data_IF_548744482442
#
_entry.id   IF_548744482442
#
_cell.length_a   1.000
_cell.length_b   1.000
_cell.length_c   1.000
_cell.angle_alpha   90.00
_cell.angle_beta   90.00
_cell.angle_gamma   90.00
#
_symmetry.space_group_name_H-M   'P 1'
#
loop_
_entity.id
_entity.type
_entity.pdbx_description
1 polymer ?
#
# COMPACT_ATOMS: atom_id res chain seq x y z
N UNK A 1 11.81 5.60 -2.86
CA UNK A 1 12.40 6.96 -2.12
C UNK A 1 11.18 7.76 -1.83
N UNK A 2 11.57 7.98 -0.39
CA UNK A 2 10.18 7.93 0.82
C UNK A 2 10.88 9.50 0.93
N UNK A 3 9.24 10.29 1.03
CA UNK A 3 8.82 11.65 1.13
C UNK A 3 9.74 12.62 2.00
N UNK A 4 10.69 12.01 2.79
CA UNK A 4 11.60 12.37 3.64
C UNK A 4 12.63 13.65 3.53
N UNK A 5 13.25 13.46 2.15
CA UNK A 5 14.37 14.28 1.60
C UNK A 5 13.96 15.87 0.97
N UNK A 6 12.20 15.68 0.36
CA UNK A 6 12.14 16.95 -0.16
C UNK A 6 11.56 17.78 0.38
N UNK A 7 12.23 18.95 0.75
CA UNK A 7 11.78 20.53 1.66
C UNK A 7 10.17 20.88 0.96
N UNK A 8 9.31 20.36 0.12
CA UNK A 8 8.31 20.69 -0.40
C UNK A 8 6.86 19.97 0.64
N UNK A 9 6.03 20.74 0.71
CA UNK A 9 4.76 20.30 1.52
C UNK A 9 4.19 19.29 -0.18
N UNK A 10 3.20 18.09 0.96
CA UNK A 10 2.73 17.39 0.09
C UNK A 10 1.85 18.06 -0.77
N UNK A 11 1.14 19.38 -1.03
CA UNK A 11 0.55 19.62 -1.61
C UNK A 11 1.38 20.14 -2.86
N UNK A 12 2.36 20.99 -2.79
CA UNK A 12 3.12 21.78 -3.81
C UNK A 12 3.85 20.69 -4.83
N UNK A 13 4.32 19.46 -4.23
CA UNK A 13 4.92 18.21 -4.52
C UNK A 13 3.79 17.33 -5.97
N UNK A 14 2.33 17.40 -5.12
CA UNK A 14 1.25 17.28 -5.99
C UNK A 14 0.76 17.99 -7.18
N UNK A 15 0.93 19.57 -7.16
CA UNK A 15 0.79 20.80 -7.78
C UNK A 15 2.10 20.30 -8.87
N UNK A 16 3.22 20.11 -9.12
CA UNK A 16 4.28 19.63 -9.96
C UNK A 16 4.11 18.82 -10.41
N UNK A 17 3.54 17.67 -9.92
CA UNK A 17 3.47 16.25 -10.68
C UNK A 17 2.06 16.54 -11.60
N UNK A 18 1.10 17.61 -11.28
CA UNK A 18 -0.25 17.63 -11.91
C UNK A 18 0.50 18.83 -13.44
N UNK A 19 1.52 19.39 -12.98
CA UNK A 19 1.83 20.27 -14.00
C UNK A 19 2.79 19.18 -15.12
N UNK A 20 3.48 18.30 -14.63
CA UNK A 20 4.27 17.27 -15.38
C UNK A 20 3.25 16.17 -16.59
N UNK A 21 2.48 16.00 -15.33
CA UNK A 21 1.31 15.04 -16.35
C UNK A 21 0.64 15.59 -17.46
N UNK A 22 0.15 16.72 -16.91
CA UNK A 22 -0.85 18.11 -18.00
C UNK A 22 0.48 18.60 -19.42
N UNK A 23 2.03 18.49 -18.80
CA UNK A 23 2.67 18.99 -19.68
C UNK A 23 3.09 17.67 -21.44
N UNK A 24 3.14 16.74 -20.72
CA UNK A 24 2.89 15.40 -21.23
C UNK A 24 1.88 15.20 -22.14
N UNK A 25 0.76 14.58 -21.35
CA UNK A 25 -0.88 14.71 -22.10
C UNK A 25 -1.82 15.68 -22.08
N UNK A 26 -1.43 16.60 -21.97
CA UNK A 26 -3.18 17.85 -22.14
C UNK A 26 -3.56 17.52 -20.90
N UNK A 27 -4.67 18.57 -20.85
CA UNK A 27 -5.41 18.15 -19.64
C UNK A 27 -6.69 17.48 -20.49
N UNK A 28 -6.20 16.37 -20.51
CA UNK A 28 -7.58 15.47 -21.42
C UNK A 28 -7.75 14.32 -20.17
N UNK A 29 -8.30 13.68 -20.50
CA UNK A 29 -9.09 11.73 -19.79
C UNK A 29 -7.75 11.28 -20.03
N UNK A 30 -6.91 11.36 -20.88
CA UNK A 30 -5.87 10.39 -21.25
C UNK A 30 -4.78 10.71 -20.29
N UNK A 31 -4.54 11.68 -19.56
CA UNK A 31 -3.46 12.32 -18.78
C UNK A 31 -3.96 11.42 -16.93
N UNK A 32 -5.05 10.78 -16.97
CA UNK A 32 -5.78 10.33 -15.87
C UNK A 32 -4.35 9.81 -15.04
N UNK A 33 -4.92 8.40 -15.64
CA UNK A 33 -3.85 7.01 -15.37
C UNK A 33 -2.77 7.10 -15.00
N UNK A 34 -1.58 7.90 -15.99
CA UNK A 34 -0.51 7.77 -15.69
C UNK A 34 0.06 9.21 -14.48
N UNK A 35 -1.33 9.96 -14.31
CA UNK A 35 -1.09 10.84 -13.52
C UNK A 35 -1.57 10.44 -11.80
N UNK A 36 -2.33 9.66 -11.73
CA UNK A 36 -2.63 8.59 -10.68
C UNK A 36 -1.22 7.82 -10.29
N UNK A 37 -1.03 7.33 -11.54
CA UNK A 37 0.36 6.13 -11.19
C UNK A 37 1.64 7.22 -10.92
N UNK A 38 1.66 8.82 -10.96
CA UNK A 38 2.38 8.91 -10.37
C UNK A 38 2.63 9.58 -8.92
N UNK A 39 0.97 9.71 -8.61
CA UNK A 39 0.37 10.11 -7.07
C UNK A 39 0.69 9.06 -6.66
N UNK A 40 0.75 8.00 -6.92
CA UNK A 40 0.72 6.71 -6.32
C UNK A 40 2.51 6.47 -5.88
N UNK A 41 3.26 6.51 -6.74
CA UNK A 41 4.83 6.42 -6.79
C UNK A 41 5.35 7.22 -5.68
N UNK A 42 4.51 8.84 -5.90
CA UNK A 42 5.31 9.43 -4.87
C UNK A 42 4.81 9.08 -3.35
N UNK A 43 3.42 9.10 -3.13
CA UNK A 43 2.69 9.04 -1.94
C UNK A 43 2.67 7.99 -1.32
N UNK A 44 2.96 6.54 -1.99
CA UNK A 44 2.15 5.15 -1.56
C UNK A 44 1.33 4.55 -1.91
N UNK A 45 -0.18 5.63 -2.08
CA UNK A 45 -1.42 5.61 -2.43
C UNK A 45 -1.86 6.53 -2.85
N UNK A 46 -3.62 6.53 -3.08
CA UNK A 46 -3.81 7.95 -3.45
C UNK A 46 -4.51 8.39 -2.69
N UNK A 47 -4.27 9.75 -2.25
CA UNK A 47 -4.95 10.26 -1.14
C UNK A 47 -6.26 10.64 -1.52
N UNK A 48 -7.01 10.98 -0.71
CA UNK A 48 -8.71 11.49 -1.29
C UNK A 48 -8.32 12.97 -1.58
N UNK A 49 -8.24 13.99 -0.54
CA UNK A 49 -7.34 15.33 -1.23
C UNK A 49 -7.12 15.85 -2.43
N UNK A 50 -5.77 14.16 -2.88
CA UNK A 50 -5.36 14.52 -3.94
C UNK A 50 -6.31 14.40 -5.94
N UNK A 51 -7.19 13.33 -5.10
CA UNK A 51 -8.51 13.01 -6.61
C UNK A 51 -9.44 14.11 -6.39
N UNK A 52 -9.48 15.06 -5.40
CA UNK A 52 -10.09 16.66 -5.52
C UNK A 52 -9.59 17.39 -6.63
N UNK A 53 -8.47 18.03 -5.99
CA UNK A 53 -7.47 18.41 -7.12
C UNK A 53 -7.11 18.24 -8.45
N UNK A 54 -6.75 16.75 -8.23
CA UNK A 54 -6.93 16.32 -10.20
C UNK A 54 -8.10 16.24 -10.55
N UNK A 55 -9.09 16.08 -10.18
CA UNK A 55 -10.74 16.37 -10.78
C UNK A 55 -10.56 17.50 -11.49
N UNK A 56 -10.38 18.52 -10.38
CA UNK A 56 -10.46 20.37 -10.37
C UNK A 56 -9.59 20.54 -11.85
N UNK A 57 -8.31 19.56 -11.74
CA UNK A 57 -7.30 20.43 -13.21
C UNK A 57 -7.51 20.14 -14.44
N UNK A 58 -7.85 18.58 -14.08
CA UNK A 58 -8.40 17.57 -15.43
C UNK A 58 -9.61 18.43 -15.93
N UNK A 59 -10.59 18.70 -15.34
CA UNK A 59 -12.20 19.04 -15.37
C UNK A 59 -12.88 17.73 -15.70
N UNK A 60 -12.44 16.71 -14.93
CA UNK A 60 -13.04 15.20 -14.87
C UNK A 60 -13.75 15.04 -13.66
N UNK A 61 -14.64 14.48 -13.71
CA UNK A 61 -15.50 14.14 -12.95
C UNK A 61 -15.29 13.32 -11.54
N UNK A 62 -15.41 13.36 -10.20
CA UNK A 62 -14.83 12.91 -9.28
C UNK A 62 -15.12 11.66 -8.91
N UNK A 63 -16.63 11.31 -9.33
CA UNK A 63 -17.12 10.03 -9.32
C UNK A 63 -16.16 9.23 -10.49
N UNK A 64 -15.50 9.84 -11.53
CA UNK A 64 -14.91 8.38 -12.87
C UNK A 64 -13.95 8.64 -12.49
N UNK A 65 -12.65 9.65 -11.31
CA UNK A 65 -11.96 9.05 -10.75
C UNK A 65 -11.95 8.18 -9.52
N UNK A 66 -12.72 8.15 -8.84
CA UNK A 66 -13.24 6.54 -7.71
C UNK A 66 -13.33 5.49 -9.02
N UNK A 67 -14.08 5.76 -9.98
CA UNK A 67 -14.08 4.46 -10.63
C UNK A 67 -13.25 3.63 -11.38
N UNK A 68 -11.81 4.62 -11.83
CA UNK A 68 -10.79 4.40 -12.27
C UNK A 68 -10.17 3.51 -11.15
N UNK A 69 -9.91 4.61 -9.85
CA UNK A 69 -9.37 4.22 -8.69
C UNK A 69 -9.50 2.60 -8.05
N UNK A 70 -10.62 2.38 -8.04
CA UNK A 70 -11.22 1.33 -7.41
C UNK A 70 -11.49 0.62 -8.17
N UNK A 71 -11.76 0.14 -9.44
CA UNK A 71 -11.14 -0.95 -10.79
C UNK A 71 -10.09 -1.29 -10.90
N UNK A 72 -8.78 -0.46 -10.99
CA UNK A 72 -8.13 -1.16 -11.39
C UNK A 72 -6.98 -1.01 -10.01
N UNK A 73 -6.59 -2.36 -10.03
CA UNK A 73 -6.05 -2.94 -8.75
C UNK A 73 -4.53 -2.42 -8.69
N UNK A 74 -4.04 -1.97 -9.17
CA UNK A 74 -2.95 -1.26 -8.80
C UNK A 74 -2.91 -0.01 -8.26
N UNK A 75 -4.48 0.33 -8.04
CA UNK A 75 -4.39 1.98 -7.15
C UNK A 75 -5.13 1.59 -5.84
N UNK A 76 -4.22 2.37 -4.99
CA UNK A 76 -4.91 2.44 -3.45
C UNK A 76 -5.22 3.39 -2.82
N UNK A 77 -6.20 3.21 -2.45
CA UNK A 77 -6.97 4.40 -1.60
C UNK A 77 -6.92 4.84 -0.59
N UNK A 78 -6.09 3.69 0.69
CA UNK A 78 -5.93 3.89 1.75
C UNK A 78 -4.23 3.56 1.71
N UNK A 79 -3.08 4.02 3.13
CA UNK A 79 -1.97 3.72 3.06
C UNK A 79 -1.99 2.51 3.22
N UNK A 80 -0.71 1.60 2.94
CA UNK A 80 -0.41 1.21 3.24
C UNK A 80 0.87 0.37 3.73
N UNK A 81 1.19 -0.50 4.42
CA UNK A 81 2.01 -0.86 5.59
C UNK A 81 3.27 -0.90 4.70
N UNK A 82 4.85 -1.09 5.67
CA UNK A 82 5.77 -1.27 4.78
C UNK A 82 6.03 -2.78 4.16
N UNK A 83 5.63 -3.59 4.80
CA UNK A 83 4.94 -5.12 4.21
C UNK A 83 3.48 -5.62 3.88
N UNK A 84 3.73 -5.57 2.49
CA UNK A 84 2.37 -6.19 2.26
C UNK A 84 1.92 -7.57 1.78
N UNK A 85 1.19 -8.23 2.48
CA UNK A 85 1.11 -9.69 2.50
C UNK A 85 -0.17 -9.92 1.77
N UNK A 86 0.12 -10.52 0.88
CA UNK A 86 -1.60 -11.24 0.14
C UNK A 86 -1.41 -12.84 0.14
N UNK A 87 -2.88 -13.13 0.09
CA UNK A 87 -3.14 -14.31 0.35
C UNK A 87 -3.69 -14.88 -0.23
N UNK A 88 -3.77 -15.84 -1.44
CA UNK A 88 -3.69 -16.43 -2.42
C UNK A 88 -5.09 -17.14 -1.94
N UNK A 89 -6.15 -16.39 -2.77
CA UNK A 89 -7.85 -17.30 -2.65
C UNK A 89 -8.07 -17.54 -4.09
N UNK A 90 -7.38 -18.19 -5.04
CA UNK A 90 -7.89 -19.25 -5.95
C UNK A 90 -8.15 -20.60 -5.21
N UNK A 91 -8.57 -21.17 -6.61
CA UNK A 91 -9.43 -22.39 -6.18
C UNK A 91 -8.45 -23.51 -5.09
N UNK A 92 -7.28 -23.66 -6.00
CA UNK A 92 -6.18 -24.74 -5.46
C UNK A 92 -5.73 -24.47 -3.59
N UNK A 93 -5.82 -22.69 -3.83
CA UNK A 93 -4.98 -22.39 -2.51
C UNK A 93 -6.13 -22.69 -1.17
N UNK A 94 -7.60 -21.96 -1.98
CA UNK A 94 -8.95 -22.20 -1.16
C UNK A 94 -8.74 -23.15 -0.50
N UNK A 95 -8.76 -24.67 -1.29
CA UNK A 95 -9.09 -25.73 -0.84
C UNK A 95 -8.18 -26.45 -0.27
N UNK A 96 -6.92 -25.70 0.17
CA UNK A 96 -5.24 -26.30 0.73
C UNK A 96 -5.64 -25.24 2.52
N UNK A 97 -6.68 -24.54 2.24
CA UNK A 97 -6.97 -24.23 3.71
C UNK A 97 -6.70 -22.75 3.90
N UNK A 98 -6.37 -22.33 2.58
CA UNK A 98 -5.64 -20.48 2.58
C UNK A 98 -6.45 -19.11 3.74
N UNK A 99 -7.81 -19.99 3.68
CA UNK A 99 -9.10 -19.21 4.21
C UNK A 99 -8.29 -19.42 5.69
N UNK A 100 -8.52 -20.30 5.94
CA UNK A 100 -8.15 -20.77 8.20
C UNK A 100 -6.45 -19.79 8.24
N UNK A 101 -5.78 -19.96 7.02
CA UNK A 101 -4.27 -19.07 7.52
C UNK A 101 -4.66 -17.60 7.23
N UNK A 102 -5.56 -17.18 6.63
CA UNK A 102 -6.01 -15.60 6.61
C UNK A 102 -6.56 -15.27 7.64
N UNK A 103 -7.50 -15.98 7.93
CA UNK A 103 -7.90 -15.87 9.52
C UNK A 103 -7.51 -16.17 10.61
N UNK A 104 -6.41 -16.84 10.47
CA UNK A 104 -4.89 -17.11 11.44
C UNK A 104 -4.27 -15.59 11.78
N UNK A 105 -3.75 -15.33 10.04
CA UNK A 105 -3.18 -13.98 10.37
C UNK A 105 -3.87 -12.57 10.73
N UNK A 106 -5.00 -12.65 10.08
CA UNK A 106 -5.66 -11.33 11.02
C UNK A 106 -5.32 -11.65 12.62
N UNK A 107 -6.08 -12.68 13.13
CA UNK A 107 -5.68 -12.79 14.46
C UNK A 107 -4.09 -12.38 15.14
N UNK A 108 -3.40 -13.38 14.83
CA UNK A 108 -1.65 -12.76 14.82
C UNK A 108 -1.48 -11.48 14.99
N UNK A 109 -1.82 -10.27 13.62
CA UNK A 109 -1.40 -9.30 14.20
C UNK A 109 -2.80 -8.27 14.50
N UNK A 110 -3.63 -8.89 14.95
CA UNK A 110 -4.60 -7.79 16.00
C UNK A 110 -5.52 -7.06 14.84
N UNK A 111 -6.04 -7.82 13.53
CA UNK A 111 -6.59 -6.96 12.70
C UNK A 111 -8.10 -7.54 12.59
N UNK A 112 -8.81 -6.47 12.84
CA UNK A 112 -10.03 -6.65 12.97
C UNK A 112 -10.74 -6.52 11.24
N UNK A 113 -11.89 -7.30 11.26
CA UNK A 113 -12.88 -6.83 9.71
C UNK A 113 -12.78 -5.60 9.47
N UNK A 114 -12.19 -5.15 8.11
CA UNK A 114 -12.51 -3.81 7.80
C UNK A 114 -11.13 -3.58 8.20
N UNK A 115 -10.08 -3.73 8.80
CA UNK A 115 -8.95 -2.89 8.94
C UNK A 115 -8.16 -4.08 7.96
N UNK A 116 -7.43 -3.29 6.85
CA UNK A 116 -5.98 -4.39 6.50
C UNK A 116 -4.99 -3.79 6.43
N UNK A 117 -4.63 -2.99 7.59
CA UNK A 117 -3.25 -2.37 8.20
C UNK A 117 -3.47 -2.11 9.17
N UNK A 118 -2.20 -2.51 9.91
CA UNK A 118 -1.62 -3.04 11.49
C UNK A 118 -1.59 -1.55 11.81
N UNK A 119 -2.12 -0.90 13.33
CA UNK A 119 -2.10 0.06 13.81
C UNK A 119 -0.44 0.84 13.59
N UNK A 120 0.66 0.32 13.72
CA UNK A 120 1.68 0.32 13.53
C UNK A 120 2.83 0.37 12.36
N UNK A 121 1.41 0.67 11.11
CA UNK A 121 1.66 1.00 9.45
C UNK A 121 2.99 -0.38 9.28
N UNK A 122 2.86 -1.44 9.70
CA UNK A 122 3.75 -2.07 9.44
C UNK A 122 3.57 -3.35 8.84
N UNK A 123 2.36 -4.09 8.59
CA UNK A 123 1.67 -4.82 7.75
C UNK A 123 0.41 -4.44 7.31
N UNK A 124 0.30 -4.74 5.70
CA UNK A 124 -1.09 -4.69 5.44
C UNK A 124 -1.09 -6.52 4.95
N UNK A 125 -2.55 -6.54 5.41
CA UNK A 125 -2.87 -7.91 4.37
C UNK A 125 -4.42 -7.78 3.91
N UNK A 126 -4.25 -8.26 1.96
CA UNK A 126 -4.74 -8.32 1.18
C UNK A 126 -5.24 -9.77 0.64
N UNK A 127 -6.53 -10.38 0.23
CA UNK A 127 -6.83 -10.88 -0.47
C UNK A 127 -6.79 -11.08 -1.69
N UNK A 128 -5.89 -11.57 -2.73
CA UNK A 128 -5.79 -11.74 -4.14
C UNK A 128 -6.99 -12.74 -4.64
N UNK A 129 -7.02 -12.94 -5.84
CA UNK A 129 -7.54 -13.90 -6.54
C UNK A 129 -6.42 -15.00 -7.21
N UNK A 130 -5.53 -15.21 -7.56
CA UNK A 130 -4.81 -15.86 -7.81
C UNK A 130 -3.79 -15.26 -7.92
N UNK A 131 -2.55 -16.45 -7.83
CA UNK A 131 -1.02 -15.44 -7.88
C UNK A 131 -0.11 -16.52 -8.45
N UNK A 132 -0.52 -17.44 -9.58
CA UNK A 132 -0.29 -17.91 -10.37
C UNK A 132 0.54 -19.39 -10.09
N UNK A 133 0.85 -19.38 -8.49
CA UNK A 133 1.80 -20.84 -8.68
C UNK A 133 0.84 -21.80 -7.46
N UNK A 134 0.16 -22.00 -8.21
CA UNK A 134 -0.81 -23.01 -8.04
C UNK A 134 0.18 -24.51 -7.48
N UNK A 135 1.25 -24.69 -8.14
CA UNK A 135 2.00 -26.05 -7.82
C UNK A 135 2.22 -26.04 -6.21
N UNK A 136 2.90 -24.79 -5.26
CA UNK A 136 3.05 -24.35 -4.49
C UNK A 136 1.76 -24.17 -2.87
N UNK A 137 0.52 -24.33 -3.73
CA UNK A 137 -0.52 -24.09 -2.75
C UNK A 137 -0.50 -24.53 -1.62
N UNK A 138 -0.77 -23.96 -0.36
CA UNK A 138 -1.61 -22.40 -0.44
C UNK A 138 -0.34 -21.64 -0.46
N UNK A 139 -0.59 -20.58 -0.94
CA UNK A 139 0.70 -19.47 -1.08
C UNK A 139 0.08 -18.51 -0.52
N UNK A 140 1.13 -17.75 0.03
CA UNK A 140 1.19 -16.49 0.71
C UNK A 140 2.75 -15.27 -0.06
N UNK A 141 1.97 -13.97 -0.51
CA UNK A 141 3.03 -13.48 -0.71
C UNK A 141 3.79 -12.16 0.34
N UNK A 142 4.78 -11.81 0.25
CA UNK A 142 4.94 -10.83 1.14
C UNK A 142 6.10 -9.36 0.02
N UNK A 143 5.54 -8.70 0.19
CA UNK A 143 5.84 -7.44 -1.08
C UNK A 143 6.50 -8.88 -2.20
N UNK A 144 7.40 -9.23 -2.64
CA UNK A 144 7.84 -9.46 -3.54
C UNK A 144 8.47 -10.97 -3.38
N UNK A 145 8.37 -11.19 -1.97
CA UNK A 145 9.29 -12.91 -1.49
C UNK A 145 7.76 -13.60 -1.22
N UNK A 146 7.79 -14.73 -2.29
CA UNK A 146 6.68 -15.48 -2.44
C UNK A 146 6.80 -16.82 -1.56
N UNK A 147 5.90 -17.52 -0.87
CA UNK A 147 5.85 -18.71 0.57
C UNK A 147 4.86 -19.41 -0.71
N UNK A 148 5.22 -20.55 -0.69
CA UNK A 148 4.58 -21.69 -1.42
C UNK A 148 4.58 -22.69 0.59
N UNK A 149 3.28 -23.66 0.50
CA UNK A 149 2.94 -24.79 1.37
C UNK A 149 2.80 -23.93 2.80
N UNK A 150 2.01 -22.78 2.81
CA UNK A 150 2.13 -21.88 3.60
C UNK A 150 0.75 -22.88 5.43
N UNK A 151 1.38 -22.77 6.19
CA UNK A 151 0.45 -22.85 7.25
C UNK A 151 0.62 -22.23 8.84
N UNK A 152 -0.25 -22.36 9.48
CA UNK A 152 -0.46 -21.49 10.90
C UNK A 152 1.88 -21.03 11.11
N UNK A 153 2.18 -22.38 11.30
CA UNK A 153 3.89 -22.66 11.82
C UNK A 153 4.54 -21.60 10.88
N UNK A 154 4.39 -21.68 9.75
CA UNK A 154 4.96 -20.73 8.77
C UNK A 154 5.13 -19.34 8.86
N UNK A 155 3.53 -19.27 8.88
CA UNK A 155 2.94 -17.33 9.12
C UNK A 155 3.77 -16.90 10.07
N UNK A 156 3.39 -17.68 11.21
CA UNK A 156 4.63 -17.15 12.38
C UNK A 156 5.57 -16.79 11.93
N UNK A 157 6.56 -17.75 11.62
CA UNK A 157 7.82 -17.25 11.65
C UNK A 157 8.11 -16.42 10.98
N UNK A 158 7.47 -16.13 9.46
CA UNK A 158 7.41 -15.20 8.55
C UNK A 158 6.68 -13.87 8.75
N UNK A 159 6.37 -13.91 9.65
CA UNK A 159 6.21 -12.42 10.59
C UNK A 159 6.88 -11.84 11.21
N UNK A 160 7.37 -12.89 12.13
CA UNK A 160 8.79 -12.70 13.30
C UNK A 160 9.69 -12.25 12.24
N UNK A 161 10.57 -13.05 11.24
CA UNK A 161 11.11 -12.38 10.31
C UNK A 161 10.86 -10.81 9.41
N UNK A 162 9.76 -10.64 9.57
CA UNK A 162 9.48 -9.32 9.01
C UNK A 162 9.71 -7.95 10.04
N UNK A 163 9.27 -9.03 11.14
CA UNK A 163 9.28 -7.90 12.46
C UNK A 163 10.61 -7.51 12.60
N UNK A 164 11.95 -8.21 13.17
CA UNK A 164 12.88 -8.30 13.41
C UNK A 164 13.38 -7.58 12.23
N UNK A 165 13.42 -7.62 10.96
CA UNK A 165 13.83 -6.88 9.72
C UNK A 165 13.38 -5.32 9.90
N UNK A 166 12.14 -5.14 10.16
CA UNK A 166 11.84 -3.64 10.37
C UNK A 166 12.34 -3.47 11.86
N UNK A 167 12.77 -3.84 13.14
CA UNK A 167 13.84 -3.37 14.33
C UNK A 167 14.66 -2.57 13.33
N UNK A 168 15.75 -3.68 13.00
CA UNK A 168 16.90 -3.86 12.06
C UNK A 168 17.51 -2.31 11.34
N UNK A 169 16.13 -2.26 10.41
CA UNK A 169 16.04 -1.27 9.55
C UNK A 169 15.50 0.12 10.74
N UNK A 170 14.69 0.04 11.39
CA UNK A 170 14.96 1.35 12.77
C UNK A 170 16.01 1.75 12.71
N UNK A 171 17.05 0.67 13.62
CA UNK A 171 18.10 1.31 14.31
C UNK A 171 19.17 1.24 12.59
N UNK A 172 19.10 1.16 11.78
CA UNK A 172 19.91 1.82 10.97
C UNK A 172 19.81 3.16 10.81
N UNK A 173 18.72 3.50 10.46
CA UNK A 173 17.62 4.67 10.00
C UNK A 173 18.43 5.42 10.95
N UNK A 174 18.22 5.45 12.45
CA UNK A 174 18.75 6.43 13.83
C UNK A 174 19.93 6.41 13.75
N UNK A 175 20.78 5.82 13.39
CA UNK A 175 22.64 5.96 13.25
C UNK A 175 22.58 6.72 12.00
N UNK A 176 21.79 6.54 10.89
CA UNK A 176 22.63 7.59 9.63
C UNK A 176 22.01 9.08 9.69
N UNK A 177 21.11 9.10 11.00
CA UNK A 177 20.15 10.81 11.16
C UNK A 177 20.72 10.35 12.74
N UNK A 178 21.60 10.70 13.40
CA UNK A 178 21.23 11.24 15.12
C UNK A 178 20.49 12.24 15.58
N UNK A 179 19.70 13.24 14.60
CA UNK A 179 19.22 14.30 15.16
C UNK A 179 17.57 14.48 14.68
N UNK A 180 17.25 13.39 13.87
CA UNK A 180 15.85 13.58 13.73
C UNK A 180 14.60 12.43 14.37
N UNK A 181 14.06 13.07 15.42
CA UNK A 181 13.31 12.20 16.13
C UNK A 181 12.22 12.12 15.12
N UNK A 182 11.74 10.98 14.98
CA UNK A 182 10.60 10.52 13.48
C UNK A 182 9.44 10.72 14.47
N UNK A 183 8.80 11.57 14.85
CA UNK A 183 7.55 11.82 15.50
C UNK A 183 6.25 11.02 14.12
N UNK A 184 5.78 10.00 14.50
CA UNK A 184 4.76 9.81 13.88
C UNK A 184 4.44 9.73 12.72
N UNK A 185 5.28 8.52 11.52
CA UNK A 185 4.19 8.12 10.56
C UNK A 185 3.57 7.35 10.14
N UNK A 186 2.50 7.30 11.27
CA UNK A 186 1.42 6.30 10.80
C UNK A 186 -0.39 7.52 11.36
N UNK A 187 -0.07 8.52 11.65
CA UNK A 187 -1.25 9.76 11.95
C UNK A 187 -2.03 10.22 10.78
N UNK A 188 -3.41 9.97 10.31
CA UNK A 188 -3.19 10.96 9.16
C UNK A 188 -3.39 12.04 9.40
N UNK A 189 -3.09 12.60 9.06
CA UNK A 189 -2.98 14.38 9.24
C UNK A 189 -4.41 14.98 9.04
N UNK A 190 -5.06 15.32 10.37
CA UNK A 190 -6.60 15.97 10.69
C UNK A 190 -6.27 16.92 9.85
N UNK A 191 -7.08 17.29 8.80
CA UNK A 191 -7.77 17.93 7.99
C UNK A 191 -8.60 19.02 8.84
N UNK A 192 -8.38 20.19 9.64
CA UNK A 192 -8.63 20.98 10.47
C UNK A 192 -9.63 22.22 8.86
N UNK A 193 -11.07 21.82 9.58
CA UNK A 193 -11.99 22.40 8.42
C UNK A 193 -12.09 24.06 7.66
#
# INVERSE_FOLDING_TARGET
>A
MVISELKFSPRTLLERIIEDAIRSYGRTRRALIPLLQNIQENFGYLPKWSLEIVSNHLRVPISAIYGISTFYHQFNLEPQGEYVIQLCMGTACHINGNSENYAFLLKTLGLDEGRNTTEDGLFTVLKVRCLGCCSLAPVMKVNDDIYGKVNFRTIRKIISKYRVEAERKKVLRVQQHPGETYGNLGKPMAVDG
#
